data_IF_045120980751
#
_entry.id   IF_045120980751
#
_cell.length_a   1.000
_cell.length_b   1.000
_cell.length_c   1.000
_cell.angle_alpha   90.00
_cell.angle_beta   90.00
_cell.angle_gamma   90.00
#
_symmetry.space_group_name_H-M   'P 1'
#
loop_
_entity.id
_entity.type
_entity.pdbx_description
1 polymer ?
#
# COMPACT_ATOMS: atom_id res chain seq x y z
N UNK A 1 -31.72 14.09 -2.52
CA UNK A 1 -30.55 14.24 -2.87
C UNK A 1 -30.22 13.85 -1.26
N UNK A 2 -29.61 12.51 -1.88
CA UNK A 2 -28.82 11.68 -1.00
C UNK A 2 -27.19 12.55 -0.07
N UNK A 3 -27.09 12.38 0.69
CA UNK A 3 -26.46 12.71 1.66
C UNK A 3 -25.11 11.88 1.92
N UNK A 4 -24.61 11.97 0.91
CA UNK A 4 -23.31 10.87 1.43
C UNK A 4 -22.58 11.34 2.45
N UNK A 5 -22.22 10.66 3.79
CA UNK A 5 -21.44 10.82 4.69
C UNK A 5 -19.92 10.89 4.38
N UNK A 6 -19.30 12.05 4.24
CA UNK A 6 -17.68 12.34 3.66
C UNK A 6 -16.73 11.20 4.13
N UNK A 7 -17.24 10.83 5.37
CA UNK A 7 -16.64 9.81 5.96
C UNK A 7 -16.80 8.14 4.78
N UNK A 8 -17.67 8.04 4.51
CA UNK A 8 -18.15 6.96 4.11
C UNK A 8 -17.48 7.29 2.22
N UNK A 9 -17.84 8.14 1.82
CA UNK A 9 -16.74 8.57 0.40
C UNK A 9 -15.49 8.16 0.65
N UNK A 10 -14.80 8.70 1.66
CA UNK A 10 -13.01 8.55 1.96
C UNK A 10 -13.12 7.26 1.53
N UNK A 11 -13.67 6.31 2.54
CA UNK A 11 -13.77 5.02 2.75
C UNK A 11 -14.09 4.06 1.84
N UNK A 12 -14.27 4.56 0.70
CA UNK A 12 -14.77 4.19 -0.69
C UNK A 12 -13.90 3.84 -1.98
N UNK A 13 -12.98 5.48 -1.69
CA UNK A 13 -12.09 5.99 -2.43
C UNK A 13 -10.88 5.57 -2.30
N UNK A 14 -10.49 5.02 -0.92
CA UNK A 14 -9.46 4.45 -0.06
C UNK A 14 -9.48 3.03 -0.28
N UNK A 15 -10.66 2.48 -0.63
CA UNK A 15 -10.74 0.78 -1.30
C UNK A 15 -10.59 0.84 -2.75
N UNK A 16 -11.27 2.27 -3.41
CA UNK A 16 -11.12 1.90 -5.05
C UNK A 16 -9.43 2.08 -5.29
N UNK A 17 -8.56 3.11 -4.56
CA UNK A 17 -7.17 3.20 -4.44
C UNK A 17 -6.50 1.54 -4.10
N UNK A 18 -6.93 0.74 -3.27
CA UNK A 18 -5.99 0.08 -3.15
C UNK A 18 -6.43 -1.28 -4.26
N UNK A 19 -8.14 -1.50 -4.36
CA UNK A 19 -8.32 -2.60 -5.34
C UNK A 19 -7.30 -2.11 -6.84
N UNK A 20 -7.43 -0.23 -7.32
CA UNK A 20 -6.91 -0.38 -8.34
C UNK A 20 -5.03 -1.00 -8.61
N UNK A 21 -4.52 -0.60 -7.65
CA UNK A 21 -3.10 -1.22 -7.78
C UNK A 21 -2.86 -2.67 -7.89
N UNK A 22 -4.12 -3.01 -7.02
CA UNK A 22 -3.95 -4.86 -7.53
C UNK A 22 -4.65 -5.08 -8.91
N UNK A 23 -5.23 -4.48 -9.68
CA UNK A 23 -5.57 -4.60 -10.52
C UNK A 23 -4.78 -4.54 -11.74
N UNK A 24 -3.92 -3.49 -11.55
CA UNK A 24 -2.79 -3.04 -12.37
C UNK A 24 -1.64 -4.44 -11.83
N UNK A 25 -1.37 -4.86 -11.31
CA UNK A 25 -0.31 -5.83 -11.15
C UNK A 25 -1.18 -7.27 -11.33
N UNK A 26 -2.64 -7.20 -11.27
CA UNK A 26 -3.12 -8.74 -12.06
C UNK A 26 -2.97 -8.23 -13.59
N UNK A 27 -3.34 -7.27 -14.22
CA UNK A 27 -2.85 -6.61 -15.46
C UNK A 27 -4.51 -7.17 -16.01
N UNK A 28 -5.54 -7.10 -14.86
CA UNK A 28 -6.93 -6.92 -15.30
C UNK A 28 -7.62 -5.84 -15.25
N UNK A 29 -8.75 -4.99 -16.45
CA UNK A 29 -9.94 -4.48 -16.40
C UNK A 29 -10.67 -4.74 -15.76
N UNK A 30 -11.11 -6.05 -15.57
CA UNK A 30 -12.18 -6.48 -14.35
C UNK A 30 -12.27 -6.22 -12.70
N UNK A 31 -13.19 -5.48 -12.62
CA UNK A 31 -13.32 -4.95 -11.10
C UNK A 31 -14.07 -5.97 -10.25
N UNK A 32 -14.73 -6.89 -10.84
CA UNK A 32 -15.15 -8.28 -10.17
C UNK A 32 -14.34 -8.83 -9.74
N UNK A 33 -13.56 -9.21 -10.65
CA UNK A 33 -12.48 -10.24 -11.04
C UNK A 33 -11.03 -9.76 -10.05
N UNK A 34 -11.08 -8.88 -9.73
CA UNK A 34 -9.93 -7.97 -8.74
C UNK A 34 -10.44 -7.77 -7.55
N UNK A 35 -11.76 -7.50 -7.03
CA UNK A 35 -12.01 -7.77 -6.25
C UNK A 35 -12.64 -9.12 -5.45
N UNK A 36 -12.60 -10.33 -6.30
CA UNK A 36 -12.58 -11.94 -5.88
C UNK A 36 -11.24 -11.78 -5.35
N UNK A 37 -10.37 -11.98 -6.25
CA UNK A 37 -9.08 -12.34 -5.97
C UNK A 37 -8.48 -11.75 -4.39
N UNK A 38 -9.16 -10.39 -4.28
CA UNK A 38 -8.48 -9.51 -3.45
C UNK A 38 -9.37 -10.11 -2.13
N UNK A 39 -10.91 -10.41 -2.17
CA UNK A 39 -11.47 -11.14 -0.99
C UNK A 39 -10.95 -12.40 -0.84
N UNK A 40 -10.75 -13.52 -1.79
CA UNK A 40 -10.38 -14.69 -1.76
C UNK A 40 -8.64 -14.89 -0.97
N UNK A 41 -7.77 -13.69 -1.25
CA UNK A 41 -6.34 -14.15 -0.80
C UNK A 41 -6.52 -13.14 0.50
N UNK A 42 -7.72 -12.32 1.26
CA UNK A 42 -7.63 -11.93 2.41
C UNK A 42 -7.99 -13.02 3.26
N UNK A 43 -8.88 -13.39 2.64
CA UNK A 43 -9.54 -15.16 4.15
C UNK A 43 -8.87 -15.93 3.76
N UNK A 44 -8.11 -16.49 2.87
CA UNK A 44 -6.76 -17.27 3.16
C UNK A 44 -5.24 -16.93 3.61
N UNK A 45 -4.99 -15.53 3.76
CA UNK A 45 -4.11 -15.35 4.68
C UNK A 45 -4.71 -15.28 6.02
N UNK A 46 -5.58 -14.33 6.59
CA UNK A 46 -6.53 -14.28 7.44
C UNK A 46 -6.74 -16.07 8.44
N UNK A 47 -7.33 -16.85 7.68
CA UNK A 47 -7.47 -18.43 8.40
C UNK A 47 -6.09 -18.98 9.12
N UNK A 48 -4.75 -18.57 8.11
CA UNK A 48 -3.61 -18.93 8.63
C UNK A 48 -2.84 -18.45 10.04
N UNK A 49 -3.60 -17.07 10.47
CA UNK A 49 -3.05 -16.36 11.15
C UNK A 49 -3.52 -16.86 12.82
N UNK A 50 -2.87 -16.23 14.00
CA UNK A 50 -3.54 -16.34 14.81
C UNK A 50 -4.66 -15.30 14.98
N UNK A 51 -5.46 -14.78 16.12
CA UNK A 51 -6.25 -13.86 16.19
C UNK A 51 -5.38 -13.03 16.33
N UNK A 52 -4.67 -12.62 17.12
CA UNK A 52 -3.95 -11.15 17.34
C UNK A 52 -2.74 -10.93 15.98
N UNK A 53 -2.51 -11.58 15.30
CA UNK A 53 -1.80 -11.52 14.15
C UNK A 53 -2.81 -11.26 12.94
N UNK A 54 -4.08 -11.42 12.69
CA UNK A 54 -5.11 -11.30 12.02
C UNK A 54 -5.84 -9.83 12.38
N UNK A 55 -5.92 -9.83 13.85
CA UNK A 55 -6.36 -8.25 13.84
C UNK A 55 -5.02 -7.19 13.87
N UNK A 56 -4.00 -7.49 14.02
CA UNK A 56 -2.76 -6.65 13.22
C UNK A 56 -2.49 -6.14 11.81
N UNK A 57 -2.48 -7.13 11.11
CA UNK A 57 -2.73 -7.21 9.43
C UNK A 57 -4.23 -6.37 8.89
N UNK A 58 -5.30 -6.73 9.87
CA UNK A 58 -6.27 -5.95 9.49
C UNK A 58 -6.78 -4.43 9.28
N UNK A 59 -6.02 -4.03 11.03
CA UNK A 59 -5.89 -2.29 11.26
C UNK A 59 -5.22 -1.47 10.10
N UNK A 60 -3.91 -2.21 9.26
CA UNK A 60 -3.86 -1.64 7.81
C UNK A 60 -4.21 -1.81 7.14
N UNK A 61 -5.92 -2.71 6.60
CA UNK A 61 -6.82 -2.52 6.11
C UNK A 61 -7.59 -1.12 5.72
N UNK A 62 -8.50 -0.99 4.56
CA UNK A 62 -9.20 0.52 3.86
C UNK A 62 -10.35 -0.21 4.95
N UNK A 63 -11.59 0.79 5.49
CA UNK A 63 -12.58 0.45 6.32
C UNK A 63 -13.30 -0.91 5.81
N UNK A 64 -13.28 -0.72 4.42
CA UNK A 64 -14.56 -1.55 3.35
C UNK A 64 -13.89 -2.52 3.52
N UNK A 65 -12.47 -2.85 3.27
CA UNK A 65 -11.58 -4.30 3.10
C UNK A 65 -11.77 -5.10 4.18
N UNK A 66 -11.30 -4.23 5.49
CA UNK A 66 -11.75 -4.77 6.76
C UNK A 66 -13.22 -5.47 7.08
N UNK A 67 -14.02 -5.20 6.81
CA UNK A 67 -15.38 -5.43 6.94
C UNK A 67 -15.51 -7.03 5.62
N UNK A 68 -14.85 -6.34 4.56
CA UNK A 68 -14.62 -8.48 3.77
C UNK A 68 -13.63 -9.10 4.49
N UNK A 69 -12.47 -8.75 5.04
CA UNK A 69 -11.63 -9.40 6.04
C UNK A 69 -12.33 -10.32 6.92
N UNK A 70 -12.88 -9.25 7.79
CA UNK A 70 -13.67 -10.02 8.99
C UNK A 70 -14.98 -11.07 8.24
N UNK A 71 -15.44 -11.02 7.47
CA UNK A 71 -16.70 -12.00 6.32
C UNK A 71 -16.62 -13.02 6.65
N UNK A 72 -17.42 -14.18 7.58
CA UNK A 72 -17.50 -15.04 7.62
C UNK A 72 -16.50 -15.56 8.61
N UNK A 73 -15.81 -15.09 9.50
CA UNK A 73 -14.61 -15.60 10.56
C UNK A 73 -15.08 -16.00 11.32
N UNK A 74 -14.41 -17.22 11.59
CA UNK A 74 -14.27 -18.03 12.82
C UNK A 74 -13.25 -18.22 13.20
N UNK A 75 -13.00 -16.69 14.97
CA UNK A 75 -11.81 -17.17 15.57
C UNK A 75 -11.59 -18.38 16.41
N UNK A 76 -12.17 -18.86 16.88
CA UNK A 76 -11.81 -20.22 17.50
C UNK A 76 -11.72 -21.38 16.62
N UNK A 77 -11.50 -21.37 15.33
CA UNK A 77 -11.21 -22.12 14.34
C UNK A 77 -9.35 -22.12 13.82
N UNK A 78 -8.93 -20.92 13.86
CA UNK A 78 -7.59 -20.04 13.22
C UNK A 78 -6.34 -20.44 14.46
N UNK A 79 -5.23 -21.00 14.21
CA UNK A 79 -5.08 -21.30 12.35
C UNK A 79 -5.31 -22.25 12.22
N UNK A 80 -6.14 -22.21 11.07
CA UNK A 80 -6.41 -23.90 10.37
C UNK A 80 -5.49 -24.59 9.75
N UNK A 81 -5.70 -25.84 10.33
CA UNK A 81 -4.56 -26.58 9.74
C UNK A 81 -4.26 -27.13 8.06
N UNK A 82 -5.14 -27.05 7.16
CA UNK A 82 -5.38 -26.73 5.77
C UNK A 82 -3.98 -26.63 5.35
N UNK A 83 -3.36 -27.39 4.21
CA UNK A 83 -1.96 -27.47 3.76
C UNK A 83 -2.37 -26.73 2.36
N UNK A 84 -1.17 -26.26 1.59
CA UNK A 84 -1.25 -25.51 0.72
C UNK A 84 -2.06 -25.93 -0.67
N UNK A 85 -2.19 -27.45 -0.95
CA UNK A 85 -2.93 -27.90 -1.84
C UNK A 85 -4.37 -27.38 -1.81
N UNK A 86 -5.36 -28.04 -0.59
CA UNK A 86 -6.31 -27.45 -0.11
C UNK A 86 -6.77 -25.99 -0.10
N UNK A 87 -5.49 -25.18 0.19
CA UNK A 87 -5.57 -23.86 -0.06
C UNK A 87 -5.47 -23.23 -1.23
N UNK A 88 -5.35 -24.03 -2.51
CA UNK A 88 -5.02 -23.52 -3.55
C UNK A 88 -6.48 -24.08 -4.35
N UNK A 89 -6.77 -24.69 -3.58
CA UNK A 89 -8.14 -25.52 -4.17
C UNK A 89 -9.51 -24.18 -3.93
N UNK A 90 -9.13 -24.08 -2.67
CA UNK A 90 -10.19 -23.24 -1.68
C UNK A 90 -10.25 -22.11 -2.26
N UNK A 91 -8.71 -20.97 -2.51
CA UNK A 91 -8.44 -19.90 -4.03
C UNK A 91 -9.36 -19.98 -5.27
N UNK A 92 -8.96 -21.08 -6.05
CA UNK A 92 -9.13 -21.42 -7.29
C UNK A 92 -10.68 -21.46 -7.50
N UNK A 93 -11.41 -21.90 -6.82
CA UNK A 93 -12.55 -22.02 -6.20
C UNK A 93 -13.32 -20.65 -6.15
N UNK A 94 -13.22 -19.84 -4.96
CA UNK A 94 -13.91 -18.55 -4.53
C UNK A 94 -13.17 -17.78 -5.39
N UNK A 95 -11.95 -17.92 -6.09
CA UNK A 95 -11.62 -16.74 -7.05
C UNK A 95 -12.77 -16.95 -8.35
N UNK A 96 -12.69 -18.18 -8.61
CA UNK A 96 -13.42 -18.49 -10.03
C UNK A 96 -12.40 -18.19 -10.87
N UNK A 97 -11.19 -19.23 -10.90
CA UNK A 97 -9.92 -19.42 -11.76
C UNK A 97 -9.68 -20.76 -11.65
N UNK A 98 -8.55 -20.90 -12.58
CA UNK A 98 -8.09 -21.98 -12.58
C UNK A 98 -6.97 -22.54 -11.92
N UNK A 99 -6.88 -23.52 -11.17
CA UNK A 99 -6.32 -24.35 -10.03
C UNK A 99 -4.69 -23.80 -10.58
N UNK A 100 -3.94 -23.56 -11.76
CA UNK A 100 -2.96 -23.30 -12.19
C UNK A 100 -2.75 -21.71 -12.40
N UNK A 101 -3.85 -20.74 -12.28
CA UNK A 101 -3.39 -19.49 -12.38
C UNK A 101 -3.30 -18.87 -10.61
N UNK A 102 -3.67 -19.80 -9.66
CA UNK A 102 -3.68 -19.51 -8.23
C UNK A 102 -2.30 -19.19 -7.87
N UNK A 103 -1.16 -19.59 -8.29
CA UNK A 103 -0.38 -18.81 -7.74
C UNK A 103 0.39 -17.72 -8.15
N UNK A 104 0.45 -17.14 -9.37
CA UNK A 104 0.39 -16.14 -10.44
C UNK A 104 -0.30 -14.51 -9.54
N UNK A 105 -1.82 -15.58 -9.59
CA UNK A 105 -3.05 -14.47 -9.06
C UNK A 105 -2.46 -13.92 -7.36
N UNK A 106 -2.22 -15.46 -6.47
CA UNK A 106 -2.04 -14.74 -5.16
C UNK A 106 -0.65 -13.93 -5.10
N UNK A 107 0.40 -14.38 -5.91
CA UNK A 107 1.73 -13.45 -5.84
C UNK A 107 1.67 -11.85 -6.61
N UNK A 108 0.41 -11.33 -7.31
CA UNK A 108 0.43 -10.27 -7.87
C UNK A 108 -0.80 -9.76 -6.69
N UNK A 109 -1.28 -10.07 -5.88
CA UNK A 109 -2.07 -9.47 -5.13
C UNK A 109 -1.54 -9.41 -3.46
N UNK A 110 -0.71 -10.55 -3.77
CA UNK A 110 0.46 -10.46 -2.35
C UNK A 110 1.67 -9.10 -2.40
N UNK A 111 1.86 -8.55 -4.34
CA UNK A 111 3.10 -8.02 -4.46
C UNK A 111 2.25 -6.02 -4.01
N UNK A 112 0.64 -6.13 -5.11
CA UNK A 112 0.54 -4.95 -4.75
C UNK A 112 0.15 -4.91 -3.32
N UNK A 113 -0.48 -5.53 -2.53
CA UNK A 113 -0.81 -5.22 -0.92
C UNK A 113 0.75 -5.12 -0.02
N UNK A 114 1.51 -5.36 -0.76
CA UNK A 114 3.14 -5.04 0.40
C UNK A 114 3.23 -3.59 -0.04
N UNK A 115 3.14 -3.12 -1.52
CA UNK A 115 3.41 -1.94 -1.50
C UNK A 115 2.46 -0.77 -0.48
N UNK A 116 1.12 -1.00 -0.46
CA UNK A 116 -0.02 -0.21 0.69
C UNK A 116 0.45 -0.67 2.24
N UNK A 117 0.79 -1.90 2.98
CA UNK A 117 0.92 -2.21 4.02
C UNK A 117 1.98 -1.43 4.14
N UNK A 118 2.44 -0.66 5.89
CA UNK A 118 3.70 -0.29 6.00
C UNK A 118 4.68 -1.29 5.75
N UNK A 119 5.96 -0.48 5.67
CA UNK A 119 7.08 -2.26 5.48
C UNK A 119 7.44 -2.98 6.64
N UNK A 120 7.32 -4.26 5.57
CA UNK A 120 8.12 -5.30 6.81
C UNK A 120 6.81 -6.10 7.66
N UNK A 121 5.31 -5.34 7.33
CA UNK A 121 4.61 -5.86 8.19
C UNK A 121 3.64 -7.31 7.47
N UNK A 122 3.76 -7.16 5.70
CA UNK A 122 3.70 -8.48 5.18
C UNK A 122 4.72 -9.61 5.41
N UNK A 123 5.65 -9.13 5.41
CA UNK A 123 7.04 -10.21 5.69
C UNK A 123 7.07 -10.74 6.95
N UNK A 124 6.52 -9.71 7.91
CA UNK A 124 6.23 -10.30 9.33
C UNK A 124 5.06 -11.29 9.72
N UNK A 125 4.15 -10.91 8.79
CA UNK A 125 3.09 -11.73 8.85
C UNK A 125 3.41 -13.01 8.12
N UNK A 126 3.73 -12.89 6.74
CA UNK A 126 4.29 -13.96 6.28
C UNK A 126 5.33 -15.16 6.90
N UNK A 127 5.94 -14.71 8.02
CA UNK A 127 7.01 -15.26 8.51
C UNK A 127 6.18 -16.63 9.18
N UNK A 128 5.24 -16.22 9.65
CA UNK A 128 4.35 -16.85 10.55
C UNK A 128 3.91 -18.39 9.61
N UNK A 129 3.94 -18.13 7.77
CA UNK A 129 2.88 -19.39 7.59
C UNK A 129 3.76 -20.52 7.34
N UNK A 130 3.84 -21.58 7.41
CA UNK A 130 4.29 -22.81 6.54
C UNK A 130 4.92 -22.36 5.61
N UNK A 131 5.93 -22.44 4.69
CA UNK A 131 7.19 -22.69 3.87
C UNK A 131 6.62 -22.77 2.23
N UNK A 132 5.20 -24.12 2.35
CA UNK A 132 4.89 -24.44 1.51
C UNK A 132 3.72 -23.67 0.88
N UNK A 133 2.94 -22.92 2.06
CA UNK A 133 1.76 -21.99 2.10
C UNK A 133 2.30 -20.92 1.75
N UNK A 134 3.79 -19.84 2.20
CA UNK A 134 4.04 -18.91 1.95
C UNK A 134 4.66 -18.95 0.14
N UNK A 135 5.05 -20.06 -0.20
CA UNK A 135 5.61 -20.25 -1.23
C UNK A 135 4.20 -19.83 -2.22
N UNK A 136 2.86 -20.57 -1.93
CA UNK A 136 1.89 -19.74 -2.84
C UNK A 136 1.66 -18.67 -2.52
N UNK A 137 1.85 -17.38 -2.34
CA UNK A 137 1.54 -16.63 -1.99
C UNK A 137 2.67 -15.64 -2.41
N UNK A 138 3.92 -15.60 -2.49
CA UNK A 138 4.80 -14.74 -2.72
C UNK A 138 5.23 -14.89 -4.31
N UNK A 139 5.44 -13.60 -4.81
CA UNK A 139 6.25 -13.89 -5.92
C UNK A 139 7.38 -14.28 -6.62
N UNK A 140 7.31 -15.44 -7.40
CA UNK A 140 8.34 -16.15 -7.72
C UNK A 140 9.73 -15.03 -8.14
N UNK A 141 10.83 -15.17 -7.46
CA UNK A 141 12.42 -14.06 -7.31
C UNK A 141 12.50 -14.15 -8.56
N UNK A 142 12.20 -15.40 -9.92
CA UNK A 142 13.16 -15.24 -11.00
C UNK A 142 11.89 -14.71 -12.25
N UNK A 143 10.63 -14.19 -11.67
CA UNK A 143 10.04 -13.75 -12.57
C UNK A 143 9.94 -12.13 -12.82
N UNK A 144 10.68 -12.01 -14.16
CA UNK A 144 10.63 -10.68 -14.51
C UNK A 144 9.10 -10.03 -14.69
N UNK A 145 8.81 -8.83 -14.50
CA UNK A 145 7.86 -8.28 -14.67
C UNK A 145 7.32 -8.24 -16.25
N UNK A 146 6.41 -9.22 -16.50
CA UNK A 146 5.94 -9.00 -17.40
C UNK A 146 5.50 -7.98 -18.63
N UNK A 147 6.45 -7.52 -19.37
CA UNK A 147 5.80 -6.27 -19.71
C UNK A 147 5.71 -7.24 -21.40
N UNK A 148 4.56 -7.50 -21.46
CA UNK A 148 4.45 -7.84 -22.82
C UNK A 148 4.13 -6.88 -23.91
N UNK A 149 5.05 -6.80 -25.04
CA UNK A 149 5.27 -5.36 -25.81
C UNK A 149 6.21 -6.45 -26.93
N UNK A 150 5.52 -7.25 -27.84
CA UNK A 150 5.94 -7.18 -28.90
C UNK A 150 6.02 -6.23 -29.67
N UNK A 151 7.40 -5.97 -30.69
CA UNK A 151 7.78 -6.42 -31.98
C UNK A 151 8.82 -6.24 -32.44
N UNK A 152 9.46 -7.24 -33.19
CA UNK A 152 11.05 -7.00 -33.48
C UNK A 152 11.63 -6.34 -34.17
N UNK A 153 12.94 -5.72 -34.48
CA UNK A 153 13.44 -5.71 -35.61
C UNK A 153 15.40 -4.92 -35.75
N UNK A 154 16.04 -6.08 -35.66
CA UNK A 154 17.53 -6.25 -36.36
C UNK A 154 18.03 -5.33 -36.62
N UNK A 155 19.10 -5.22 -35.59
CA UNK A 155 20.53 -4.18 -36.18
C UNK A 155 21.70 -3.92 -34.97
N UNK A 156 22.24 -4.44 -35.21
CA UNK A 156 23.64 -4.04 -34.38
C UNK A 156 24.44 -2.89 -34.84
N UNK A 157 24.74 -1.91 -33.85
CA UNK A 157 25.31 -0.70 -34.19
C UNK A 157 26.10 -0.50 -32.95
N UNK A 158 27.39 -0.41 -32.85
CA UNK A 158 28.05 0.41 -31.43
C UNK A 158 28.05 2.00 -31.24
N UNK A 159 28.10 2.36 -30.01
CA UNK A 159 28.48 3.51 -28.87
C UNK A 159 27.67 4.45 -29.18
N UNK A 160 26.43 4.82 -28.07
CA UNK A 160 26.46 6.16 -27.18
C UNK A 160 25.90 5.91 -25.77
N UNK A 161 26.77 5.83 -24.98
CA UNK A 161 26.17 5.55 -23.29
C UNK A 161 24.70 6.87 -22.62
N UNK A 162 23.80 6.35 -23.69
CA UNK A 162 22.98 7.16 -23.69
C UNK A 162 22.00 6.67 -22.10
N UNK A 163 22.01 7.35 -20.87
CA UNK A 163 21.68 6.61 -19.43
C UNK A 163 20.25 6.16 -19.65
N UNK A 164 20.75 4.51 -19.68
CA UNK A 164 19.40 3.93 -19.38
C UNK A 164 18.38 3.76 -18.66
N UNK A 165 16.90 3.84 -19.07
CA UNK A 165 15.87 4.47 -18.91
C UNK A 165 15.57 4.03 -17.13
N UNK A 166 16.20 3.32 -16.97
CA UNK A 166 16.03 2.82 -15.48
C UNK A 166 17.19 3.85 -14.46
N UNK A 167 18.16 4.10 -14.94
CA UNK A 167 19.10 5.51 -14.37
C UNK A 167 18.28 6.78 -13.94
N UNK A 168 17.45 6.79 -15.36
CA UNK A 168 16.94 8.22 -15.15
C UNK A 168 15.46 7.60 -14.56
N UNK A 169 14.96 6.74 -14.03
CA UNK A 169 13.77 6.56 -13.05
C UNK A 169 14.12 6.27 -11.49
N UNK A 170 15.29 6.05 -11.51
CA UNK A 170 16.20 5.41 -10.00
C UNK A 170 16.29 7.68 -10.22
N UNK A 171 16.78 8.35 -10.99
CA UNK A 171 17.37 9.36 -10.98
C UNK A 171 15.51 10.53 -10.31
N UNK A 172 14.96 10.07 -11.45
CA UNK A 172 13.35 10.99 -10.68
C UNK A 172 12.84 10.35 -9.63
N UNK A 173 12.65 9.33 -8.76
CA UNK A 173 12.70 9.00 -7.94
C UNK A 173 13.26 9.50 -6.44
N UNK A 174 14.54 9.61 -6.37
CA UNK A 174 15.39 10.04 -6.00
C UNK A 174 15.37 11.80 -5.57
N UNK A 175 15.07 12.52 -6.79
CA UNK A 175 14.29 13.86 -6.89
C UNK A 175 13.20 13.93 -5.98
N UNK A 176 11.85 13.45 -6.49
CA UNK A 176 10.44 13.36 -5.67
C UNK A 176 11.29 12.71 -4.07
N UNK A 177 11.63 12.08 -3.61
CA UNK A 177 12.18 12.13 -2.44
C UNK A 177 12.90 12.65 -1.83
N UNK A 178 13.76 13.85 -2.24
CA UNK A 178 14.51 14.85 -1.82
C UNK A 178 13.90 15.75 -1.60
N UNK A 179 12.51 16.02 -2.21
CA UNK A 179 11.34 17.12 -2.54
C UNK A 179 10.80 16.75 -1.11
N UNK A 180 10.25 15.66 -1.01
CA UNK A 180 9.18 14.93 0.04
C UNK A 180 9.98 15.42 1.22
N UNK A 181 11.36 14.81 1.01
CA UNK A 181 12.01 15.24 2.60
C UNK A 181 12.10 16.59 3.01
N UNK A 182 12.32 17.74 1.70
CA UNK A 182 12.29 19.42 2.25
C UNK A 182 11.13 19.45 2.40
N UNK A 183 9.86 18.87 2.17
CA UNK A 183 8.77 18.95 2.47
C UNK A 183 8.10 18.56 4.32
N UNK A 184 8.80 17.54 4.45
CA UNK A 184 8.20 17.18 6.11
C UNK A 184 9.60 18.13 6.77
N UNK A 185 10.54 18.66 6.31
CA UNK A 185 11.52 19.47 7.17
C UNK A 185 10.47 21.02 7.15
N UNK A 186 10.05 21.39 6.72
CA UNK A 186 9.30 22.34 6.73
C UNK A 186 8.26 22.14 7.36
N UNK A 187 7.19 21.17 7.46
CA UNK A 187 6.31 20.97 8.55
C UNK A 187 6.82 20.50 9.42
N UNK A 188 7.87 20.38 10.15
CA UNK A 188 8.52 19.75 11.51
C UNK A 188 8.80 21.05 12.03
N UNK A 189 9.15 22.04 11.24
CA UNK A 189 9.88 23.05 11.39
C UNK A 189 8.73 24.63 11.87
N UNK A 190 7.31 24.23 11.11
CA UNK A 190 6.29 24.86 11.18
C UNK A 190 5.55 24.32 12.32
N UNK A 191 5.63 23.00 12.77
CA UNK A 191 4.93 22.92 14.15
C UNK A 191 5.55 23.41 15.43
N UNK A 192 7.13 23.27 15.23
CA UNK A 192 7.84 24.02 16.44
C UNK A 192 7.43 25.29 16.10
N UNK A 193 7.72 26.09 15.19
CA UNK A 193 7.75 27.19 15.82
C UNK A 193 5.79 27.43 15.88
N UNK A 194 4.81 26.92 15.87
CA UNK A 194 3.82 26.98 16.78
C UNK A 194 3.57 26.39 17.72
N UNK A 195 4.20 25.48 18.15
CA UNK A 195 4.52 24.52 19.54
C UNK A 195 5.00 25.87 20.76
N UNK A 196 5.99 26.12 20.25
CA UNK A 196 7.20 27.44 20.93
C UNK A 196 5.93 28.86 21.00
N UNK A 197 5.23 28.99 20.01
CA UNK A 197 4.29 30.21 20.02
C UNK A 197 3.07 30.01 20.97
N UNK A 198 2.98 28.35 21.81
CA UNK A 198 1.67 28.48 22.18
C UNK A 198 1.82 28.12 23.58
N UNK A 199 3.24 28.27 24.03
CA UNK A 199 4.01 27.52 25.36
C UNK A 199 3.49 29.12 26.38
N UNK A 200 3.05 28.90 27.35
CA UNK A 200 2.61 29.57 28.41
C UNK A 200 4.01 29.86 29.58
N UNK A 201 4.85 31.19 28.40
CA UNK A 201 5.96 31.28 29.97
C UNK A 201 5.58 32.90 29.86
N UNK A 202 5.84 33.59 31.14
CA UNK A 202 5.64 34.72 31.68
C UNK A 202 6.47 35.51 30.95
N UNK A 203 6.10 36.30 29.95
CA UNK A 203 6.99 37.31 29.45
C UNK A 203 5.91 38.13 28.34
N UNK A 204 6.45 39.87 29.02
CA UNK A 204 5.43 40.96 28.73
C UNK A 204 4.50 41.32 27.31
N UNK A 205 4.14 39.94 26.42
CA UNK A 205 3.64 40.23 25.67
C UNK A 205 2.15 39.10 25.53
N UNK A 206 0.94 40.10 25.25
CA UNK A 206 -0.41 39.41 25.47
C UNK A 206 -0.12 37.82 24.26
N UNK A 207 -0.46 36.67 24.94
CA UNK A 207 -0.73 35.07 24.41
C UNK A 207 -1.62 35.62 23.20
N UNK A 208 -2.57 36.26 22.33
CA UNK A 208 -3.24 35.90 21.04
C UNK A 208 -2.25 36.80 20.27
N UNK A 209 -1.78 37.83 20.53
CA UNK A 209 -0.45 38.62 19.75
C UNK A 209 0.98 37.38 19.56
N UNK A 210 1.04 36.30 20.40
CA UNK A 210 2.12 35.97 19.81
C UNK A 210 1.97 34.26 19.26
N UNK A 211 0.68 34.01 19.47
CA UNK A 211 -0.40 33.29 18.62
C UNK A 211 -0.32 33.58 17.06
N UNK A 212 -0.60 34.69 17.24
CA UNK A 212 -1.16 35.31 15.80
C UNK A 212 0.50 35.33 14.91
N UNK A 213 1.23 35.94 15.53
CA UNK A 213 2.79 36.11 14.91
C UNK A 213 3.42 34.35 14.54
N UNK A 214 2.96 33.78 15.30
CA UNK A 214 3.44 32.12 15.24
C UNK A 214 2.95 31.31 13.99
N UNK A 215 1.64 31.80 14.03
CA UNK A 215 0.78 31.26 12.87
C UNK A 215 1.41 31.16 11.61
N UNK A 216 1.75 33.16 11.44
CA UNK A 216 1.79 33.96 10.28
C UNK A 216 3.42 32.84 9.73
N UNK A 217 4.59 33.41 10.59
CA UNK A 217 5.66 32.54 10.43
C UNK A 217 5.49 31.18 10.27
N UNK A 218 4.76 30.64 10.34
CA UNK A 218 4.72 29.09 10.12
C UNK A 218 3.72 28.97 8.55
N UNK A 219 2.58 29.73 8.50
CA UNK A 219 1.88 29.75 7.10
C UNK A 219 3.27 29.98 5.97
N UNK A 220 4.36 31.51 6.42
CA UNK A 220 5.32 31.69 5.59
C UNK A 220 6.05 30.62 4.76
N UNK A 221 6.56 30.04 5.83
CA UNK A 221 7.58 28.41 5.84
C UNK A 221 6.94 27.58 5.09
N UNK A 222 5.58 27.18 5.08
CA UNK A 222 4.68 26.61 4.36
C UNK A 222 4.63 26.95 2.61
N UNK A 223 4.13 28.39 2.71
CA UNK A 223 4.72 28.85 1.26
C UNK A 223 5.88 29.10 0.48
N UNK A 224 7.16 28.96 1.17
CA UNK A 224 8.37 28.87 0.79
C UNK A 224 8.62 27.91 0.03
N UNK A 225 8.47 26.38 1.31
CA UNK A 225 8.22 24.71 0.56
C UNK A 225 7.46 25.06 -0.68
N UNK A 226 6.64 24.87 -0.82
CA UNK A 226 5.77 25.00 -1.89
C UNK A 226 5.90 25.61 -2.71
N UNK A 227 6.61 26.54 -3.30
CA UNK A 227 7.63 27.46 -4.14
C UNK A 227 8.45 26.67 -5.01
N UNK A 228 9.24 25.77 -4.57
CA UNK A 228 10.69 25.70 -5.23
C UNK A 228 10.09 24.06 -5.99
N UNK A 229 8.95 24.09 -6.28
CA UNK A 229 8.48 22.53 -7.66
C UNK A 229 8.04 24.00 -8.61
#
# INVERSE_FOLDING_TARGET
>A
MTIRPHALARAENTTHAWLHTVAQELGSDDPEFTFRAVRTWLHCVRDRLTVESAAHLAAQLPELLRGVFYDGWSPSRVPTKADAEETAERFAHEAMIPLGEVHPVAAAVTAAMREQFSPGQLDTTFANLPVRLRALFEPDPDRAPSGDGRTGGRGEQTAERVPSQRNRAEAAVNERLADFERHLQALTEAVRVLAVGMEEVPVDEPSTQRAARAARRAHQLLLAAGREL
#
